data_IF_640476766371
#
_entry.id   IF_640476766371
#
_cell.length_a   1.000
_cell.length_b   1.000
_cell.length_c   1.000
_cell.angle_alpha   90.00
_cell.angle_beta   90.00
_cell.angle_gamma   90.00
#
_symmetry.space_group_name_H-M   'P 1'
#
loop_
_entity.id
_entity.type
_entity.pdbx_description
1 polymer ?
#
# COMPACT_ATOMS: atom_id res chain seq x y z
N UNK A 1 -9.35 -16.25 12.51
CA UNK A 1 -8.56 -17.06 11.47
C UNK A 1 -8.97 -16.75 10.07
N UNK A 2 -8.74 -16.18 9.26
CA UNK A 2 -8.64 -15.83 8.04
C UNK A 2 -8.19 -17.17 7.07
N UNK A 3 -8.98 -17.85 6.33
CA UNK A 3 -8.53 -19.16 5.80
C UNK A 3 -7.26 -19.06 5.12
N UNK A 4 -6.34 -19.95 5.42
CA UNK A 4 -4.74 -20.22 4.39
C UNK A 4 -5.61 -20.13 3.32
N UNK A 5 -6.39 -20.54 2.73
CA UNK A 5 -6.91 -20.35 1.35
C UNK A 5 -7.18 -18.81 0.38
N UNK A 6 -7.51 -18.02 1.71
CA UNK A 6 -7.56 -16.31 0.91
C UNK A 6 -6.03 -15.93 1.09
N UNK A 7 -5.24 -16.24 2.41
CA UNK A 7 -4.09 -15.83 1.67
C UNK A 7 -3.12 -15.85 0.77
N UNK A 8 -3.38 -17.30 0.63
CA UNK A 8 -3.16 -18.31 -1.11
C UNK A 8 -3.39 -17.23 -1.55
N UNK A 9 -4.46 -17.07 -2.19
CA UNK A 9 -5.34 -16.27 -3.29
C UNK A 9 -4.91 -14.49 -3.29
N UNK A 10 -4.24 -13.95 -2.27
CA UNK A 10 -4.02 -13.05 -1.77
C UNK A 10 -2.43 -12.81 -2.48
N UNK A 11 -1.59 -13.62 -2.02
CA UNK A 11 -0.25 -14.40 -2.43
C UNK A 11 0.18 -14.43 -4.24
N UNK A 12 -1.00 -15.17 -4.45
CA UNK A 12 -0.89 -15.67 -5.76
C UNK A 12 -1.51 -14.22 -7.10
N UNK A 13 -2.63 -13.79 -6.47
CA UNK A 13 -2.86 -12.10 -7.14
C UNK A 13 -1.64 -11.03 -7.03
N UNK A 14 -0.65 -11.38 -6.21
CA UNK A 14 0.74 -10.32 -5.99
C UNK A 14 1.40 -11.16 -7.35
N UNK A 15 1.18 -12.29 -6.95
CA UNK A 15 2.57 -12.81 -7.77
C UNK A 15 2.12 -12.52 -9.22
N UNK A 16 0.57 -13.24 -10.06
CA UNK A 16 0.30 -12.40 -11.20
C UNK A 16 0.22 -11.33 -11.76
N UNK A 17 0.32 -10.31 -10.44
CA UNK A 17 0.50 -9.27 -10.92
C UNK A 17 1.85 -8.17 -10.83
N UNK A 18 2.85 -9.11 -10.03
CA UNK A 18 4.16 -8.52 -10.35
C UNK A 18 4.53 -9.20 -11.82
N UNK A 19 4.00 -10.29 -12.26
CA UNK A 19 4.40 -10.73 -13.87
C UNK A 19 3.69 -10.54 -14.60
N UNK A 20 2.70 -10.03 -14.84
CA UNK A 20 1.66 -9.20 -15.58
C UNK A 20 2.17 -7.81 -15.86
N UNK A 21 2.65 -7.13 -14.82
CA UNK A 21 3.83 -6.05 -14.46
C UNK A 21 5.17 -5.61 -15.73
N UNK A 22 5.45 -7.05 -15.04
CA UNK A 22 7.45 -7.53 -15.67
C UNK A 22 6.79 -7.16 -17.50
N UNK A 23 5.96 -8.54 -17.80
CA UNK A 23 5.45 -8.87 -19.07
C UNK A 23 4.93 -7.52 -19.57
N UNK A 24 4.45 -6.24 -19.27
CA UNK A 24 4.06 -4.90 -20.19
C UNK A 24 5.14 -4.07 -20.56
N UNK A 25 6.44 -4.31 -19.76
CA UNK A 25 7.46 -3.37 -20.33
C UNK A 25 8.55 -4.10 -21.41
N UNK A 26 7.81 -4.93 -21.74
CA UNK A 26 8.63 -5.54 -23.34
C UNK A 26 7.85 -5.56 -24.44
N UNK A 27 7.12 -4.33 -24.93
CA UNK A 27 6.99 -3.98 -26.16
C UNK A 27 7.24 -2.25 -26.09
N UNK A 28 8.65 -2.52 -26.19
CA UNK A 28 9.12 -1.04 -26.40
C UNK A 28 9.57 -1.17 -28.04
N UNK A 29 8.63 -1.15 -28.62
CA UNK A 29 8.12 -1.01 -30.11
C UNK A 29 8.55 0.71 -30.28
N UNK A 30 10.04 1.09 -31.04
CA UNK A 30 10.10 2.65 -30.81
C UNK A 30 9.26 3.96 -31.91
N UNK A 31 7.86 3.92 -31.07
CA UNK A 31 7.62 5.12 -31.32
C UNK A 31 7.74 5.66 -30.25
N UNK A 32 8.50 7.34 -30.12
CA UNK A 32 8.24 7.86 -29.01
C UNK A 32 6.93 8.13 -28.10
N UNK A 33 6.51 7.31 -27.42
CA UNK A 33 5.35 7.47 -26.28
C UNK A 33 6.02 8.35 -25.48
N UNK A 34 5.69 9.77 -25.63
CA UNK A 34 5.60 11.05 -24.76
C UNK A 34 4.47 10.37 -23.62
N UNK A 35 5.24 10.03 -22.88
CA UNK A 35 4.97 9.60 -21.78
C UNK A 35 4.39 11.44 -21.63
N UNK A 36 2.83 11.46 -22.08
CA UNK A 36 2.27 12.63 -21.23
C UNK A 36 2.03 12.47 -19.74
N UNK A 37 1.86 13.49 -18.98
CA UNK A 37 1.78 13.97 -17.99
C UNK A 37 0.65 13.48 -17.27
N UNK A 38 0.70 12.30 -17.13
CA UNK A 38 -0.60 11.72 -16.28
C UNK A 38 -0.81 12.41 -15.30
N UNK A 39 -1.93 12.74 -15.42
CA UNK A 39 -2.82 13.41 -14.12
C UNK A 39 -3.27 12.62 -13.11
N UNK A 40 -2.07 11.58 -12.45
CA UNK A 40 -2.75 11.34 -11.11
C UNK A 40 -2.88 12.39 -10.18
N UNK A 41 -3.74 11.79 -8.92
CA UNK A 41 -3.88 12.71 -8.02
C UNK A 41 -2.87 13.53 -7.30
N UNK A 42 -2.37 14.55 -7.39
CA UNK A 42 -1.36 15.76 -6.57
C UNK A 42 -1.69 15.28 -4.87
N UNK A 43 -0.94 14.95 -4.24
CA UNK A 43 -0.46 15.54 -3.13
C UNK A 43 -1.01 16.71 -2.46
N UNK A 44 -1.61 16.74 -0.85
CA UNK A 44 -1.33 18.01 -0.67
C UNK A 44 -0.09 18.57 -0.07
N UNK A 45 0.88 17.98 0.33
CA UNK A 45 1.89 18.31 0.57
C UNK A 45 2.98 17.76 0.07
N UNK A 46 4.38 17.34 1.33
CA UNK A 46 5.55 16.76 0.80
C UNK A 46 5.67 15.23 1.17
N UNK A 47 5.19 14.94 2.66
CA UNK A 47 5.65 13.44 2.78
C UNK A 47 4.18 12.27 2.77
N UNK A 48 2.84 12.73 1.74
CA UNK A 48 1.69 12.26 1.91
C UNK A 48 1.82 11.00 0.88
N UNK A 49 2.86 11.26 0.11
CA UNK A 49 2.83 10.62 -1.58
C UNK A 49 2.49 8.63 -1.28
N UNK A 50 2.87 8.38 -0.21
CA UNK A 50 2.82 6.93 0.14
C UNK A 50 1.12 6.71 0.22
N UNK A 51 0.59 7.48 0.91
CA UNK A 51 -0.87 7.66 1.10
C UNK A 51 -2.23 7.90 0.06
N UNK A 52 -1.47 8.74 -1.16
CA UNK A 52 -1.99 8.75 -1.96
C UNK A 52 -1.68 7.90 -3.36
N UNK A 53 -0.64 7.02 -3.17
CA UNK A 53 -0.81 5.81 -4.24
C UNK A 53 -1.56 4.48 -3.47
N UNK A 54 -1.28 4.45 -2.04
CA UNK A 54 -2.47 3.50 -1.38
C UNK A 54 -3.85 3.66 -1.84
N UNK A 55 -4.12 4.85 -1.49
CA UNK A 55 -5.31 5.60 -1.91
C UNK A 55 -5.94 5.54 -3.85
N UNK A 56 -5.58 5.79 -4.41
CA UNK A 56 -5.43 5.75 -5.57
C UNK A 56 -5.41 3.93 -6.06
N UNK A 57 -4.79 2.83 -5.75
CA UNK A 57 -4.82 1.75 -5.67
C UNK A 57 -5.95 1.22 -5.57
N UNK A 58 -6.59 1.93 -4.16
CA UNK A 58 -7.50 1.23 -3.78
C UNK A 58 -8.66 1.69 -4.76
N UNK A 59 -8.90 2.75 -4.98
CA UNK A 59 -9.95 2.98 -5.97
C UNK A 59 -9.83 2.13 -7.56
N UNK A 60 -9.08 1.81 -8.24
CA UNK A 60 -8.59 1.35 -8.88
C UNK A 60 -9.02 -0.11 -8.88
N UNK A 61 -9.26 -0.48 -7.57
CA UNK A 61 -9.24 -2.53 -7.68
C UNK A 61 -11.09 -2.01 -7.46
N UNK A 62 -11.49 -0.86 -7.27
CA UNK A 62 -13.02 -0.87 -6.74
C UNK A 62 -13.92 -0.59 -8.24
N UNK A 63 -13.12 0.50 -8.64
CA UNK A 63 -13.65 0.69 -10.06
C UNK A 63 -12.22 0.46 -11.26
N UNK A 64 -12.27 0.12 -11.89
CA UNK A 64 -10.95 -0.74 -12.93
C UNK A 64 -11.58 0.56 -13.99
N UNK A 65 -12.93 1.02 -14.45
CA UNK A 65 -12.69 2.12 -15.37
C UNK A 65 -12.03 3.32 -15.26
N UNK A 66 -11.18 3.51 -14.03
CA UNK A 66 -10.55 4.57 -13.98
C UNK A 66 -9.10 4.55 -15.06
N UNK A 67 -8.53 3.14 -15.31
CA UNK A 67 -7.63 3.01 -16.37
C UNK A 67 -7.90 3.36 -17.91
N UNK A 68 -9.08 2.96 -18.25
CA UNK A 68 -9.72 3.71 -19.48
C UNK A 68 -9.84 5.04 -19.82
N UNK A 69 -10.25 5.52 -18.39
CA UNK A 69 -10.72 6.97 -18.41
C UNK A 69 -9.25 7.88 -18.10
N UNK A 70 -8.19 7.51 -18.78
CA UNK A 70 -6.60 8.18 -18.42
C UNK A 70 -6.47 8.85 -16.69
N UNK A 71 -7.11 8.31 -16.02
CA UNK A 71 -7.08 8.42 -14.87
C UNK A 71 -7.75 10.08 -14.39
N UNK A 72 -8.12 10.68 -15.04
CA UNK A 72 -8.94 11.59 -15.11
C UNK A 72 -10.41 12.28 -13.92
N UNK A 73 -10.34 11.45 -12.67
CA UNK A 73 -11.22 11.12 -12.25
C UNK A 73 -10.79 12.46 -10.74
N UNK A 74 -9.58 12.25 -10.69
CA UNK A 74 -9.40 12.92 -9.39
C UNK A 74 -7.88 14.03 -8.79
N UNK A 75 -8.35 15.74 -8.93
CA UNK A 75 -6.41 16.46 -9.19
C UNK A 75 -6.11 16.17 -7.74
N UNK A 76 -6.37 15.79 -6.64
CA UNK A 76 -5.77 16.21 -5.33
C UNK A 76 -7.01 15.40 -4.45
N UNK A 77 -6.22 14.44 -3.69
CA UNK A 77 -6.80 13.77 -2.17
C UNK A 77 -6.66 14.70 -1.30
N UNK A 78 -7.88 15.35 -0.66
CA UNK A 78 -7.84 15.61 0.67
C UNK A 78 -6.82 14.77 1.40
N UNK A 79 -6.77 16.01 2.85
CA UNK A 79 -6.54 15.08 4.30
C UNK A 79 -7.09 14.32 4.56
N UNK A 80 -8.61 14.37 4.93
CA UNK A 80 -9.08 13.77 5.30
C UNK A 80 -9.39 12.16 4.70
N UNK A 81 -9.50 12.23 3.92
CA UNK A 81 -9.39 10.92 2.78
C UNK A 81 -7.88 10.17 2.50
N UNK A 82 -6.71 10.83 3.06
CA UNK A 82 -5.93 10.45 3.61
C UNK A 82 -5.72 9.56 4.76
N UNK A 83 -5.84 10.37 5.95
CA UNK A 83 -6.17 9.99 7.39
C UNK A 83 -7.20 9.16 7.25
N UNK A 84 -8.30 8.62 6.84
CA UNK A 84 -8.39 6.92 6.44
C UNK A 84 -8.30 6.28 6.14
N UNK A 85 -7.22 6.63 4.63
CA UNK A 85 -6.41 5.30 4.76
C UNK A 85 -4.67 5.00 5.60
N UNK A 86 -4.48 6.01 6.40
CA UNK A 86 -3.62 6.19 7.29
C UNK A 86 -4.40 4.92 8.92
N UNK A 87 -5.57 5.07 9.23
CA UNK A 87 -5.94 4.79 9.82
C UNK A 87 -6.23 3.24 9.79
N UNK A 88 -7.08 3.38 8.59
CA UNK A 88 -7.46 1.44 8.18
C UNK A 88 -6.25 1.05 8.09
N UNK A 89 -5.11 1.41 7.50
CA UNK A 89 -3.55 0.48 7.32
C UNK A 89 -3.36 0.36 8.73
N UNK A 90 -2.95 1.50 9.75
CA UNK A 90 -2.91 1.51 11.22
C UNK A 90 -3.25 0.03 12.33
N UNK A 91 -5.01 0.15 11.90
CA UNK A 91 -5.53 -0.85 12.49
C UNK A 91 -5.52 -2.14 11.77
N UNK A 92 -5.04 -2.52 10.17
CA UNK A 92 -4.47 -3.39 9.80
C UNK A 92 -3.33 -4.03 10.57
N UNK A 93 -2.38 -3.27 10.49
CA UNK A 93 -1.05 -3.25 10.97
C UNK A 93 -1.15 -3.80 12.73
N UNK A 94 -1.49 -3.24 13.60
CA UNK A 94 -2.29 -3.11 14.49
C UNK A 94 -2.49 -4.63 15.08
N UNK A 95 -3.76 -5.37 14.15
CA UNK A 95 -4.12 -6.63 14.07
C UNK A 95 -3.45 -7.76 13.98
N UNK A 96 -2.02 -7.19 12.77
CA UNK A 96 -1.04 -8.55 12.79
C UNK A 96 -0.19 -8.10 13.85
N UNK A 97 -0.26 -7.30 14.63
CA UNK A 97 0.96 -7.49 15.48
C UNK A 97 0.55 -7.83 16.57
N UNK A 98 -0.86 -8.19 16.77
CA UNK A 98 -1.82 -8.61 18.29
C UNK A 98 -1.91 -10.17 17.77
N UNK A 99 -2.04 -10.53 16.77
CA UNK A 99 -2.68 -12.20 15.85
C UNK A 99 -0.93 -12.66 15.77
N UNK A 100 -0.15 -12.17 15.55
CA UNK A 100 1.02 -12.56 15.28
C UNK A 100 2.33 -13.23 16.28
N UNK A 101 1.81 -12.83 17.86
CA UNK A 101 2.45 -12.61 18.56
C UNK A 101 3.45 -12.03 18.88
N UNK A 102 4.15 -11.29 18.09
CA UNK A 102 5.54 -10.57 17.92
C UNK A 102 5.77 -9.63 18.71
N UNK A 103 4.63 -9.51 19.33
CA UNK A 103 4.25 -8.07 20.50
C UNK A 103 5.08 -9.13 21.53
N UNK A 104 5.43 -10.19 21.99
CA UNK A 104 6.12 -10.70 22.77
C UNK A 104 7.37 -10.46 22.60
N UNK A 105 7.73 -10.81 21.88
CA UNK A 105 9.34 -10.69 21.23
C UNK A 105 9.50 -9.31 21.46
N UNK A 106 8.81 -8.33 21.02
CA UNK A 106 9.45 -6.96 21.06
C UNK A 106 9.14 -6.30 23.13
N UNK A 107 8.17 -6.87 23.58
CA UNK A 107 8.35 -7.14 24.91
C UNK A 107 9.40 -7.76 25.75
N UNK A 108 10.19 -8.86 25.36
CA UNK A 108 11.07 -9.05 25.88
C UNK A 108 12.50 -8.92 25.64
N UNK A 109 12.90 -8.26 24.49
CA UNK A 109 13.78 -7.19 24.19
C UNK A 109 13.39 -6.06 25.24
N UNK A 110 12.91 -5.67 25.02
CA UNK A 110 12.43 -4.04 26.18
C UNK A 110 12.58 -4.49 27.67
N UNK A 111 12.24 -5.24 28.06
CA UNK A 111 12.35 -6.41 29.05
C UNK A 111 13.23 -6.90 29.58
N UNK A 112 14.81 -6.81 29.51
CA UNK A 112 16.15 -7.70 29.22
C UNK A 112 16.80 -6.56 29.67
N UNK A 113 16.36 -4.80 29.59
CA UNK A 113 16.89 -3.69 29.81
C UNK A 113 16.95 -3.43 31.21
N UNK A 114 16.83 -3.52 32.11
CA UNK A 114 16.49 -2.58 33.42
C UNK A 114 17.54 -3.32 34.59
N UNK A 115 18.48 -4.61 33.87
CA UNK A 115 19.32 -5.14 35.24
C UNK A 115 20.64 -4.05 35.32
N UNK A 116 20.85 -2.44 35.62
CA UNK A 116 22.16 -1.97 36.38
C UNK A 116 21.84 -0.52 36.54
N UNK A 117 20.64 -0.69 37.67
CA UNK A 117 20.56 0.12 39.08
C UNK A 117 20.36 -0.03 40.00
N UNK A 118 20.73 -0.73 41.16
CA UNK A 118 20.73 -0.72 42.02
C UNK A 118 22.04 -1.31 43.21
N UNK A 119 22.99 -0.45 43.79
CA UNK A 119 24.27 -0.11 44.43
C UNK A 119 24.11 -0.73 45.89
#
# INVERSE_FOLDING_TARGET
MPSITLALAQLLLCRFWARGFISLERRKDATSTRLLPQEAPLQPGGTECGYCVMRFMKELMLDSTLMTNNFYVKHMYSQEELDDIRDEWGLHFLKILVETEVVWIFYEELSDGDDTNEM
#
